data_IF_819770701143
#
_entry.id   IF_819770701143
#
_cell.length_a   1.000
_cell.length_b   1.000
_cell.length_c   1.000
_cell.angle_alpha   90.00
_cell.angle_beta   90.00
_cell.angle_gamma   90.00
#
_symmetry.space_group_name_H-M   'P 1'
#
loop_
_entity.id
_entity.type
_entity.pdbx_description
1 polymer ?
#
# COMPACT_ATOMS: atom_id res chain seq x y z
N UNK A 1 12.46 -21.80 4.81
CA UNK A 1 10.67 -21.40 4.79
C UNK A 1 10.62 -21.00 2.98
N UNK A 2 9.40 -21.75 2.88
CA UNK A 2 8.89 -21.60 1.65
C UNK A 2 8.73 -20.05 1.52
N UNK A 3 9.06 -19.80 -0.04
CA UNK A 3 9.20 -18.07 -0.70
C UNK A 3 7.22 -17.84 -0.26
N UNK A 4 7.11 -18.93 -0.30
CA UNK A 4 5.23 -18.65 -1.21
C UNK A 4 4.52 -17.66 0.67
N UNK A 5 5.35 -18.53 1.91
CA UNK A 5 5.64 -18.26 3.30
C UNK A 5 5.86 -16.39 3.56
N UNK A 6 6.66 -16.20 2.83
CA UNK A 6 7.67 -14.70 2.93
C UNK A 6 6.58 -13.80 2.16
N UNK A 7 5.72 -14.40 0.54
CA UNK A 7 4.98 -13.48 -0.14
C UNK A 7 3.88 -13.19 0.45
N UNK A 8 3.42 -13.91 1.56
CA UNK A 8 1.94 -13.89 2.27
C UNK A 8 2.35 -12.55 3.13
N UNK A 9 3.68 -12.31 3.61
CA UNK A 9 4.04 -11.03 4.54
C UNK A 9 3.21 -10.14 4.12
N UNK A 10 4.02 -9.88 2.70
CA UNK A 10 3.25 -7.89 2.47
C UNK A 10 1.41 -8.15 2.36
N UNK A 11 1.16 -9.04 1.86
CA UNK A 11 -0.50 -9.35 1.97
C UNK A 11 -0.99 -9.12 3.79
N UNK A 12 -0.23 -9.90 4.27
CA UNK A 12 -1.17 -9.95 5.64
C UNK A 12 -1.08 -8.70 6.55
N UNK A 13 0.64 -8.04 6.30
CA UNK A 13 0.53 -6.78 7.07
C UNK A 13 -0.11 -5.33 6.72
N UNK A 14 0.40 -5.34 5.08
CA UNK A 14 -0.57 -4.28 4.53
C UNK A 14 -1.92 -4.34 4.22
N UNK A 15 -2.44 -5.50 4.46
CA UNK A 15 -3.82 -5.81 4.43
C UNK A 15 -4.58 -5.53 5.96
N UNK A 16 -3.94 -5.52 6.99
CA UNK A 16 -4.04 -5.32 8.49
C UNK A 16 -3.88 -4.27 8.88
N UNK A 17 -2.99 -3.41 8.00
CA UNK A 17 -2.64 -2.22 8.83
C UNK A 17 -3.94 -1.04 8.24
N UNK A 18 -4.58 -0.92 7.38
CA UNK A 18 -5.30 0.05 7.63
C UNK A 18 -6.31 -0.42 8.51
N UNK A 19 -6.84 -1.69 8.73
CA UNK A 19 -8.01 -2.21 9.82
C UNK A 19 -7.36 -1.59 11.17
N UNK A 20 -5.97 -1.66 11.83
CA UNK A 20 -5.38 -1.74 13.12
C UNK A 20 -5.47 -0.01 12.92
N UNK A 21 -5.04 0.74 11.98
CA UNK A 21 -4.88 2.01 12.17
C UNK A 21 -6.49 2.53 11.94
N UNK A 22 -7.58 2.10 12.15
CA UNK A 22 -8.90 2.30 12.10
C UNK A 22 -9.94 1.91 13.47
N UNK A 23 -8.96 0.88 14.34
CA UNK A 23 -9.67 0.13 15.09
C UNK A 23 -9.95 0.52 16.08
N UNK A 24 -8.92 2.09 16.24
CA UNK A 24 -9.23 3.58 17.16
C UNK A 24 -9.50 4.58 16.54
N UNK A 25 -10.34 5.76 17.25
CA UNK A 25 -10.57 6.87 16.38
C UNK A 25 -9.37 7.91 16.39
N UNK A 26 -8.34 7.35 15.98
CA UNK A 26 -6.91 8.04 15.51
C UNK A 26 -7.27 9.46 14.55
N UNK A 27 -6.43 10.74 14.57
CA UNK A 27 -6.43 11.05 13.17
C UNK A 27 -5.17 10.80 12.16
N UNK A 28 -5.61 10.54 10.36
CA UNK A 28 -5.03 10.70 9.97
C UNK A 28 -3.22 10.68 10.03
N UNK A 29 -3.26 12.42 10.51
CA UNK A 29 -1.57 12.88 11.10
C UNK A 29 -1.00 11.98 12.49
N UNK A 30 -2.15 11.43 13.33
CA UNK A 30 -1.71 10.40 14.67
C UNK A 30 -1.24 9.08 14.06
N UNK A 31 -2.03 8.62 12.92
CA UNK A 31 -1.74 7.45 12.35
C UNK A 31 -0.72 7.29 11.62
N UNK A 32 -0.48 7.89 10.78
CA UNK A 32 1.20 8.42 10.18
C UNK A 32 2.31 8.32 10.93
N UNK A 33 2.01 9.57 12.06
CA UNK A 33 3.47 9.55 13.03
C UNK A 33 3.53 8.30 13.43
N UNK A 34 2.77 7.89 14.15
CA UNK A 34 2.45 6.39 14.91
C UNK A 34 3.07 5.34 13.83
N UNK A 35 2.80 5.11 12.93
CA UNK A 35 3.41 4.40 11.95
C UNK A 35 5.22 4.31 11.61
N UNK A 36 4.92 5.60 11.59
CA UNK A 36 6.65 6.30 10.84
C UNK A 36 7.64 5.49 12.20
N UNK A 37 7.38 6.21 13.36
CA UNK A 37 8.40 6.03 14.59
C UNK A 37 8.05 4.25 14.90
N UNK A 38 7.59 3.29 14.58
CA UNK A 38 7.15 2.20 14.43
C UNK A 38 8.37 1.47 13.29
N UNK A 39 8.41 2.29 12.04
CA UNK A 39 9.00 1.78 10.98
C UNK A 39 10.52 2.21 11.40
N UNK A 40 11.15 2.93 12.00
CA UNK A 40 12.44 3.84 12.08
C UNK A 40 12.54 2.71 13.29
N UNK A 41 11.74 3.23 14.63
CA UNK A 41 12.55 1.83 15.43
C UNK A 41 12.86 0.52 14.91
N UNK A 42 12.07 -0.27 13.85
CA UNK A 42 12.03 -1.47 13.23
C UNK A 42 13.46 -1.16 12.32
N UNK A 43 13.51 -0.44 11.58
CA UNK A 43 14.65 0.17 10.82
C UNK A 43 15.99 0.09 11.28
N UNK A 44 16.12 0.55 12.97
CA UNK A 44 17.28 0.79 13.11
C UNK A 44 17.59 -0.60 14.10
N UNK A 45 16.48 -1.94 14.47
CA UNK A 45 16.47 -3.09 14.84
C UNK A 45 17.49 -3.73 13.82
N UNK A 46 17.45 -3.64 12.69
CA UNK A 46 17.11 -4.46 11.13
C UNK A 46 19.05 -3.46 10.73
N UNK A 47 19.06 -2.88 11.17
CA UNK A 47 20.48 -2.09 11.05
C UNK A 47 21.51 -2.18 11.45
N UNK A 48 21.04 -2.75 13.11
CA UNK A 48 21.85 -3.36 13.76
C UNK A 48 22.74 -4.60 13.51
N UNK A 49 21.55 -5.10 13.24
CA UNK A 49 21.82 -6.77 12.64
C UNK A 49 22.13 -7.16 11.23
N UNK A 50 21.70 -6.26 10.55
CA UNK A 50 22.35 -6.63 8.90
C UNK A 50 23.66 -5.79 8.79
N UNK A 51 24.28 -4.90 9.64
CA UNK A 51 25.03 -3.53 9.23
C UNK A 51 25.05 -3.23 8.07
N UNK A 52 23.94 -3.12 7.17
CA UNK A 52 24.08 -2.73 5.97
C UNK A 52 25.05 -1.44 5.17
N UNK A 53 25.99 -1.24 4.17
CA UNK A 53 26.30 -0.14 4.01
C UNK A 53 25.46 0.72 3.40
N UNK A 54 25.42 2.52 3.87
CA UNK A 54 24.79 3.09 3.34
C UNK A 54 25.81 4.49 2.46
N UNK A 55 26.04 4.51 1.44
CA UNK A 55 26.34 5.53 0.52
C UNK A 55 25.39 6.84 0.97
N UNK A 56 26.23 7.74 0.74
CA UNK A 56 25.26 8.89 0.69
C UNK A 56 23.89 8.98 -1.06
N UNK A 57 24.52 8.51 -1.75
CA UNK A 57 23.32 8.31 -2.58
C UNK A 57 22.64 7.52 -2.09
N UNK A 58 22.74 6.28 -1.63
CA UNK A 58 21.30 5.37 -1.29
C UNK A 58 20.77 5.66 0.22
N UNK A 59 21.29 6.83 0.89
CA UNK A 59 20.91 7.44 2.10
C UNK A 59 20.10 8.87 0.91
N UNK A 60 19.80 9.71 0.52
CA UNK A 60 19.55 10.47 -0.68
C UNK A 60 18.32 10.13 -0.65
N UNK A 61 18.61 9.51 -1.78
CA UNK A 61 17.31 8.39 -2.46
C UNK A 61 16.23 7.65 -1.44
N UNK A 62 16.71 6.64 -0.85
CA UNK A 62 15.46 6.35 0.22
C UNK A 62 14.93 6.98 1.03
N UNK A 63 15.57 8.32 2.01
CA UNK A 63 15.33 9.50 2.53
C UNK A 63 14.17 10.27 1.42
N UNK A 64 14.27 10.43 0.33
CA UNK A 64 13.50 11.14 -0.38
C UNK A 64 12.37 9.59 -0.78
N UNK A 65 12.07 8.68 -1.01
CA UNK A 65 11.26 7.94 -0.97
C UNK A 65 10.46 7.78 0.02
N UNK A 66 10.92 7.81 1.33
CA UNK A 66 10.07 7.95 2.71
C UNK A 66 9.17 8.97 2.71
N UNK A 67 9.78 10.22 2.44
CA UNK A 67 9.06 11.74 2.44
C UNK A 67 7.44 10.80 1.35
N UNK A 68 7.82 10.37 0.12
CA UNK A 68 6.81 9.95 -0.46
C UNK A 68 5.88 9.02 -0.13
N UNK A 69 6.27 8.49 0.56
CA UNK A 69 5.83 7.22 1.28
C UNK A 69 4.63 8.03 2.52
N UNK A 70 5.63 8.91 3.25
CA UNK A 70 4.49 10.09 4.14
C UNK A 70 3.55 10.66 4.00
N UNK A 71 3.91 11.08 2.14
CA UNK A 71 2.54 12.24 1.81
C UNK A 71 1.53 10.84 1.19
N UNK A 72 1.75 9.92 0.55
CA UNK A 72 1.23 8.88 0.19
C UNK A 72 0.15 8.41 1.35
N UNK A 73 0.59 7.89 2.39
CA UNK A 73 0.28 7.21 3.20
C UNK A 73 -0.84 8.30 4.22
N UNK A 74 -0.65 9.53 4.34
CA UNK A 74 -1.27 10.51 4.74
C UNK A 74 -2.83 10.63 4.13
N UNK A 75 -2.51 10.96 2.75
CA UNK A 75 -3.74 10.90 2.44
C UNK A 75 -4.14 9.78 2.01
N UNK A 76 -3.72 8.46 2.03
CA UNK A 76 -4.37 7.36 2.44
C UNK A 76 -5.24 6.64 3.40
N UNK A 77 -4.73 7.32 4.50
CA UNK A 77 -5.31 7.38 5.71
C UNK A 77 -6.29 8.43 6.33
N UNK A 78 -6.26 9.56 5.28
CA UNK A 78 -7.52 10.75 5.14
C UNK A 78 -8.63 10.07 4.23
N UNK A 79 -8.24 9.45 3.37
CA UNK A 79 -9.09 8.77 2.35
C UNK A 79 -10.09 7.55 2.90
N UNK A 80 -9.48 6.63 3.63
CA UNK A 80 -10.27 5.99 4.54
C UNK A 80 -10.76 6.51 5.82
N UNK A 81 -10.70 7.41 6.15
CA UNK A 81 -11.64 8.67 7.11
C UNK A 81 -12.46 9.19 6.65
N UNK A 82 -12.58 9.50 5.46
CA UNK A 82 -13.85 10.07 5.38
C UNK A 82 -14.62 9.10 4.39
N UNK A 83 -14.10 7.62 4.42
CA UNK A 83 -15.10 6.74 3.60
C UNK A 83 -14.84 5.61 4.84
N UNK A 84 -14.14 4.68 4.36
CA UNK A 84 -14.03 3.13 5.16
C UNK A 84 -12.84 2.33 4.37
N UNK A 85 -12.08 1.58 5.48
CA UNK A 85 -11.22 0.78 4.49
C UNK A 85 -11.43 0.33 3.81
N UNK A 86 -12.59 -0.71 3.68
CA UNK A 86 -13.24 -1.42 2.63
C UNK A 86 -13.91 -0.78 1.46
N UNK A 87 -13.84 0.53 1.33
CA UNK A 87 -13.96 1.46 0.17
C UNK A 87 -12.35 1.75 -0.45
N UNK A 88 -11.61 2.16 0.84
CA UNK A 88 -10.82 3.72 -0.24
C UNK A 88 -9.59 2.48 -0.53
N UNK A 89 -9.35 1.12 -0.06
CA UNK A 89 -8.04 0.18 0.16
C UNK A 89 -8.35 -0.19 -1.51
N UNK A 90 -9.24 -0.82 -2.22
CA UNK A 90 -9.37 -1.12 -3.46
C UNK A 90 -9.34 -0.08 -4.60
N UNK A 91 -9.50 1.25 -4.26
CA UNK A 91 -9.64 2.26 -5.31
C UNK A 91 -7.78 2.64 -4.87
N UNK A 92 -7.36 2.16 -3.82
CA UNK A 92 -5.75 2.97 -3.65
C UNK A 92 -4.97 1.82 -4.18
N UNK A 93 -4.92 0.74 -4.06
CA UNK A 93 -3.89 -0.69 -4.23
C UNK A 93 -4.57 -0.80 -6.19
N UNK A 94 -5.62 -0.80 -6.49
CA UNK A 94 -5.81 -1.18 -7.93
C UNK A 94 -5.27 0.18 -8.74
N UNK A 95 -5.55 1.59 -8.36
CA UNK A 95 -4.37 2.75 -9.06
C UNK A 95 -2.90 2.59 -8.85
N UNK A 96 -2.42 2.67 -7.48
CA UNK A 96 -1.15 2.18 -7.26
C UNK A 96 -0.41 1.21 -8.26
N UNK A 97 -1.29 -0.31 -8.41
CA UNK A 97 -0.44 -1.03 -9.14
C UNK A 97 -0.57 -1.18 -10.53
N UNK A 98 -1.88 -0.14 -11.32
CA UNK A 98 -1.55 0.59 -12.64
C UNK A 98 -0.57 1.82 -12.66
N UNK A 99 -0.23 2.20 -11.87
CA UNK A 99 0.86 3.39 -11.71
C UNK A 99 2.31 2.44 -11.58
N UNK A 100 2.49 1.59 -10.68
CA UNK A 100 4.01 0.84 -10.76
C UNK A 100 4.06 -0.01 -12.03
N UNK A 101 2.83 -0.76 -12.63
CA UNK A 101 2.96 -1.65 -13.64
C UNK A 101 3.52 0.22 -15.38
N UNK A 102 2.98 0.77 -15.04
CA UNK A 102 2.86 1.61 -15.80
C UNK A 102 4.88 2.24 -16.09
N UNK A 103 4.92 2.41 -14.41
CA UNK A 103 6.49 2.72 -14.43
C UNK A 103 7.41 1.23 -15.19
N UNK A 104 6.79 0.18 -14.26
CA UNK A 104 7.84 -1.02 -15.00
C UNK A 104 8.00 -1.21 -16.39
N UNK A 105 6.87 -1.08 -17.00
CA UNK A 105 6.88 -0.81 -18.55
C UNK A 105 7.76 0.26 -19.53
N UNK A 106 7.38 1.47 -19.20
CA UNK A 106 7.92 2.61 -19.86
C UNK A 106 9.22 2.93 -19.04
N UNK A 107 9.12 2.99 -18.13
CA UNK A 107 10.60 3.36 -17.64
C UNK A 107 12.18 2.04 -17.47
N UNK A 108 11.36 1.14 -17.04
CA UNK A 108 12.04 -0.04 -16.77
C UNK A 108 12.11 -0.84 -17.90
N UNK A 109 11.45 -0.65 -18.82
CA UNK A 109 11.06 -1.48 -20.14
C UNK A 109 11.02 -3.22 -20.12
N UNK A 110 10.02 -3.07 -18.91
CA UNK A 110 10.17 -4.54 -18.48
C UNK A 110 9.63 -5.30 -19.75
N UNK A 111 8.07 -4.86 -20.31
CA UNK A 111 7.56 -6.14 -21.54
C UNK A 111 8.19 -5.63 -22.59
N UNK A 112 9.19 -6.70 -23.00
CA UNK A 112 9.74 -6.23 -24.39
C UNK A 112 9.23 -7.05 -25.54
N UNK A 113 8.41 -7.76 -25.56
CA UNK A 113 7.51 -8.40 -26.18
C UNK A 113 6.28 -8.07 -26.36
N UNK A 114 5.31 -8.25 -28.16
CA UNK A 114 4.08 -8.29 -27.74
C UNK A 114 3.04 -8.69 -27.27
N UNK A 115 3.45 -10.48 -26.64
CA UNK A 115 2.92 -11.34 -26.32
C UNK A 115 2.53 -10.85 -24.81
N UNK A 116 3.68 -10.36 -23.74
CA UNK A 116 3.85 -9.08 -22.37
C UNK A 116 2.92 -8.10 -22.52
N UNK A 117 2.92 -7.35 -23.64
CA UNK A 117 2.21 -6.35 -23.71
C UNK A 117 0.87 -6.76 -23.37
N UNK A 118 0.13 -7.63 -24.27
CA UNK A 118 -0.95 -8.05 -24.09
C UNK A 118 -1.64 -8.34 -23.02
N UNK A 119 -0.74 -9.34 -22.87
CA UNK A 119 -1.13 -10.15 -21.31
C UNK A 119 -1.13 -8.91 -19.87
N UNK A 120 -0.20 -8.18 -19.96
CA UNK A 120 -0.33 -7.13 -19.21
C UNK A 120 -1.17 -6.26 -19.11
N UNK A 121 -1.52 -5.49 -20.34
CA UNK A 121 -2.60 -4.81 -20.43
C UNK A 121 -4.13 -5.39 -19.94
N UNK A 122 -4.46 -6.52 -20.94
CA UNK A 122 -5.58 -7.70 -19.90
C UNK A 122 -5.71 -7.38 -18.62
N UNK A 123 -4.80 -7.71 -17.60
CA UNK A 123 -4.41 -7.94 -16.44
C UNK A 123 -4.61 -6.86 -16.02
N UNK A 124 -4.26 -5.68 -16.35
CA UNK A 124 -4.44 -4.01 -15.54
C UNK A 124 -6.21 -4.32 -15.93
N UNK A 125 -6.42 -4.26 -17.15
CA UNK A 125 -8.26 -3.98 -16.88
C UNK A 125 -8.69 -4.94 -15.95
N UNK A 126 -8.47 -6.52 -16.14
CA UNK A 126 -9.46 -7.17 -15.15
C UNK A 126 -8.95 -6.35 -13.57
N UNK A 127 -7.60 -6.22 -13.33
CA UNK A 127 -7.83 -5.44 -11.78
C UNK A 127 -8.23 -4.33 -11.94
N UNK A 128 -8.72 -2.96 -12.69
CA UNK A 128 -9.13 -1.93 -12.62
C UNK A 128 -10.92 -2.36 -12.86
N UNK A 129 -11.80 -3.02 -13.33
CA UNK A 129 -12.78 -3.70 -13.27
C UNK A 129 -13.52 -4.81 -11.77
N UNK A 130 -12.05 -5.05 -11.86
CA UNK A 130 -12.26 -5.47 -10.21
C UNK A 130 -12.25 -4.67 -9.07
N UNK A 131 -11.61 -3.87 -8.91
CA UNK A 131 -11.38 -2.64 -8.13
C UNK A 131 -13.00 -2.18 -8.57
N UNK A 132 -13.56 -1.31 -9.34
CA UNK A 132 -14.75 -0.74 -9.49
C UNK A 132 -15.70 -1.86 -8.89
N UNK A 133 -15.80 -3.00 -9.01
CA UNK A 133 -17.00 -4.29 -8.33
C UNK A 133 -16.74 -4.15 -7.02
N UNK A 134 -15.70 -3.91 -6.72
CA UNK A 134 -14.95 -4.50 -5.10
C UNK A 134 -16.43 -2.74 -4.64
N UNK A 135 -16.19 -1.80 -4.93
CA UNK A 135 -16.43 -1.13 -4.68
C UNK A 135 -17.94 -0.55 -4.39
N UNK A 136 -18.87 -1.51 -5.42
CA UNK A 136 -20.24 -1.68 -5.84
C UNK A 136 -21.23 -1.46 -4.15
N UNK A 137 -22.13 -1.09 -4.28
CA UNK A 137 -22.49 -0.48 -2.81
C UNK A 137 -24.25 -0.38 -3.12
N UNK A 138 -25.32 -1.02 -2.77
CA UNK A 138 -26.85 -1.23 -2.82
C UNK A 138 -27.31 -0.48 -1.74
N UNK A 139 -28.02 1.01 -2.12
CA UNK A 139 -28.60 1.90 -1.07
C UNK A 139 -29.83 1.83 -1.73
N UNK A 140 -30.79 1.00 -1.15
CA UNK A 140 -32.08 1.07 -1.24
C UNK A 140 -32.79 0.19 -2.43
N UNK A 141 -33.51 1.43 -2.95
CA UNK A 141 -33.96 0.94 -4.59
C UNK A 141 -33.42 2.18 -5.97
N UNK A 142 -32.38 3.02 -5.33
CA UNK A 142 -31.56 3.78 -6.46
C UNK A 142 -30.16 3.77 -6.13
N UNK A 143 -29.28 4.10 -7.65
CA UNK A 143 -28.41 3.54 -7.60
C UNK A 143 -27.86 5.30 -7.59
N UNK A 144 -26.93 5.56 -6.20
CA UNK A 144 -26.42 6.37 -5.90
C UNK A 144 -25.11 6.31 -5.92
N UNK A 145 -23.83 7.27 -5.99
CA UNK A 145 -22.45 7.17 -6.33
C UNK A 145 -22.44 6.74 -4.88
N UNK A 146 -21.52 5.45 -4.99
CA UNK A 146 -21.52 4.75 -3.16
C UNK A 146 -19.86 5.50 -2.88
N UNK A 147 -19.15 6.00 -3.46
CA UNK A 147 -18.02 6.59 -2.96
C UNK A 147 -17.66 7.95 -3.71
N UNK A 148 -17.56 9.18 -2.30
CA UNK A 148 -17.39 10.56 -3.22
C UNK A 148 -16.35 11.08 -3.99
N UNK A 149 -16.52 11.23 -5.15
CA UNK A 149 -15.36 12.11 -5.81
C UNK A 149 -14.05 12.87 -5.19
N UNK A 150 -14.47 13.22 -3.94
CA UNK A 150 -13.45 14.05 -3.16
C UNK A 150 -12.85 12.87 -2.84
N UNK A 151 -13.24 11.17 -2.06
CA UNK A 151 -11.96 9.99 -1.50
C UNK A 151 -11.87 9.12 -3.10
N UNK A 152 -12.54 9.74 -4.28
CA UNK A 152 -11.53 9.33 -5.58
C UNK A 152 -10.18 10.06 -5.74
N UNK A 153 -10.39 11.44 -5.47
CA UNK A 153 -9.16 12.09 -5.99
C UNK A 153 -8.45 11.94 -4.77
N UNK A 154 -8.48 11.97 -3.71
CA UNK A 154 -7.58 11.91 -2.64
C UNK A 154 -6.92 10.56 -2.76
N UNK A 155 -7.53 9.42 -2.83
CA UNK A 155 -7.07 7.65 -2.63
C UNK A 155 -6.09 7.74 -4.12
N UNK A 156 -6.46 8.69 -5.45
CA UNK A 156 -5.86 8.52 -6.37
C UNK A 156 -4.55 9.14 -5.99
N UNK A 157 -4.31 10.57 -5.91
CA UNK A 157 -3.15 11.02 -5.16
C UNK A 157 -2.63 10.25 -4.12
N UNK A 158 -2.82 9.66 -3.65
CA UNK A 158 -2.28 9.21 -2.53
C UNK A 158 -1.40 7.58 -3.29
N UNK A 159 -2.39 7.15 -4.26
CA UNK A 159 -1.64 5.94 -4.74
C UNK A 159 -0.27 6.25 -5.49
N UNK A 160 -0.67 7.83 -6.58
CA UNK A 160 0.48 8.55 -7.15
C UNK A 160 1.53 8.44 -6.31
N UNK A 161 1.68 9.21 -4.78
CA UNK A 161 3.16 9.40 -4.21
C UNK A 161 3.53 7.73 -3.63
N UNK A 162 2.17 6.59 -3.22
CA UNK A 162 2.93 5.67 -2.83
C UNK A 162 3.68 4.94 -4.46
N UNK A 163 3.07 5.24 -5.41
CA UNK A 163 3.62 4.39 -6.54
C UNK A 163 5.25 4.98 -6.55
N UNK A 164 5.71 6.50 -6.58
CA UNK A 164 6.56 7.56 -6.15
C UNK A 164 7.40 6.70 -5.15
N UNK A 165 6.91 6.25 -4.17
CA UNK A 165 8.05 5.65 -3.22
C UNK A 165 8.55 4.65 -3.61
N UNK A 166 7.47 3.64 -4.39
CA UNK A 166 8.31 2.46 -4.72
C UNK A 166 8.91 2.03 -5.83
N UNK A 167 9.07 2.84 -6.62
CA UNK A 167 9.83 3.49 -7.58
C UNK A 167 10.97 3.91 -7.71
N UNK A 168 11.46 4.64 -6.81
CA UNK A 168 11.92 5.69 -6.57
C UNK A 168 13.80 5.54 -6.13
N UNK A 169 13.68 4.34 -5.60
CA UNK A 169 14.88 3.84 -4.98
C UNK A 169 15.45 2.81 -6.29
N UNK A 170 14.55 1.79 -7.29
CA UNK A 170 15.04 1.39 -8.02
C UNK A 170 15.47 2.54 -9.95
N UNK A 171 15.04 3.61 -9.69
CA UNK A 171 15.01 4.31 -10.55
C UNK A 171 17.15 5.17 -10.45
N UNK A 172 17.33 4.99 -9.34
CA UNK A 172 18.51 5.01 -8.81
C UNK A 172 19.50 3.92 -8.27
N UNK A 173 19.10 2.63 -8.86
CA UNK A 173 20.04 1.02 -9.07
C UNK A 173 19.56 1.05 -6.95
N UNK A 174 19.25 1.70 -5.99
CA UNK A 174 19.41 1.30 -5.04
C UNK A 174 18.69 -0.04 -4.25
N UNK A 175 18.93 -0.64 -3.73
CA UNK A 175 18.80 -2.14 -3.50
C UNK A 175 18.98 -3.03 -2.40
N UNK A 176 18.34 -3.72 -1.92
CA UNK A 176 18.71 -4.44 -0.81
C UNK A 176 18.54 -3.82 1.18
N UNK A 177 18.75 -3.90 1.78
CA UNK A 177 18.95 -3.31 3.56
C UNK A 177 18.60 -2.00 3.56
N UNK A 178 19.72 -1.24 2.61
CA UNK A 178 20.39 -0.37 2.21
C UNK A 178 19.28 1.07 2.28
N UNK A 179 18.12 0.42 2.09
CA UNK A 179 16.67 1.03 2.03
C UNK A 179 16.06 1.41 2.81
N UNK A 180 16.05 0.77 3.67
CA UNK A 180 15.29 0.81 5.06
C UNK A 180 15.50 1.76 5.69
N UNK A 181 16.95 1.95 6.55
CA UNK A 181 17.00 3.30 7.53
C UNK A 181 16.99 4.34 6.76
N UNK A 182 17.51 4.85 6.04
CA UNK A 182 17.12 6.04 6.05
C UNK A 182 15.74 6.47 5.35
N UNK A 183 14.94 5.71 4.77
CA UNK A 183 13.54 5.77 4.39
C UNK A 183 12.75 5.78 5.55
N UNK A 184 13.08 4.86 6.55
CA UNK A 184 12.07 5.17 7.87
C UNK A 184 12.64 6.63 8.39
N UNK A 185 14.05 7.26 8.52
CA UNK A 185 14.15 8.81 8.54
C UNK A 185 13.10 9.42 7.85
N UNK A 186 13.37 9.73 6.55
CA UNK A 186 12.64 10.36 5.59
C UNK A 186 10.85 10.33 6.02
N UNK A 187 10.70 9.09 6.07
CA UNK A 187 9.15 9.05 6.86
C UNK A 187 8.87 9.85 8.32
N UNK A 188 9.49 9.81 9.00
CA UNK A 188 9.33 10.01 10.48
C UNK A 188 9.68 11.62 10.24
N UNK A 189 10.68 12.05 9.75
CA UNK A 189 11.01 13.79 9.67
C UNK A 189 9.71 14.51 8.84
N UNK A 190 9.11 13.79 7.97
CA UNK A 190 8.42 14.16 6.89
C UNK A 190 6.91 14.09 7.97
N UNK A 191 6.17 13.22 8.40
CA UNK A 191 5.55 13.03 9.44
C UNK A 191 5.65 14.19 10.65
N UNK A 192 6.68 14.12 11.49
CA UNK A 192 6.74 15.43 12.38
C UNK A 192 6.27 16.67 11.47
N UNK A 193 7.27 17.12 10.23
CA UNK A 193 7.10 18.33 9.76
C UNK A 193 5.33 18.37 9.27
N UNK A 194 4.73 17.96 8.89
CA UNK A 194 3.58 18.09 8.52
C UNK A 194 2.50 18.02 9.83
N UNK A 195 2.74 17.71 11.36
CA UNK A 195 1.77 17.67 12.19
C UNK A 195 2.46 18.81 12.66
N UNK A 196 4.27 19.41 12.78
CA UNK A 196 4.28 20.98 13.37
C UNK A 196 3.19 22.28 12.94
N UNK A 197 3.63 21.91 11.19
CA UNK A 197 2.71 23.25 10.05
C UNK A 197 1.55 22.62 10.37
N UNK A 198 0.79 21.36 10.92
CA UNK A 198 -0.68 22.01 11.43
C UNK A 198 -1.12 22.53 12.70
N UNK A 199 -0.14 22.42 13.49
CA UNK A 199 -0.35 22.60 14.66
C UNK A 199 -1.47 21.76 15.35
N UNK A 200 -1.52 20.58 14.88
CA UNK A 200 -2.50 19.39 15.21
C UNK A 200 -1.92 19.44 16.64
N UNK A 201 -3.05 19.14 17.64
CA UNK A 201 -2.88 18.39 19.04
C UNK A 201 -2.75 17.33 19.00
N UNK A 202 -1.78 16.72 19.62
CA UNK A 202 -1.69 15.28 19.11
C UNK A 202 -2.04 14.41 20.35
N UNK A 203 -2.77 12.85 20.14
CA UNK A 203 -3.00 12.21 21.44
C UNK A 203 -1.89 11.47 21.74
N UNK A 204 -0.64 11.52 22.42
CA UNK A 204 0.31 10.06 22.79
C UNK A 204 -0.30 8.91 22.74
N UNK A 205 -1.52 8.73 23.22
CA UNK A 205 -2.27 7.10 23.10
C UNK A 205 -2.58 6.78 22.29
N UNK A 206 -2.80 7.75 21.08
CA UNK A 206 -3.63 7.59 20.01
C UNK A 206 -2.28 7.10 18.96
N UNK A 207 -1.11 7.45 18.93
CA UNK A 207 0.60 7.70 18.33
C UNK A 207 0.89 6.42 19.17
N UNK A 208 1.06 5.97 20.44
CA UNK A 208 1.54 4.46 20.61
C UNK A 208 0.63 4.03 20.08
N UNK A 209 -0.90 3.55 20.24
CA UNK A 209 -1.50 2.42 19.55
C UNK A 209 -1.01 2.02 18.34
N UNK A 210 -0.69 3.55 17.51
CA UNK A 210 -0.78 3.32 16.04
C UNK A 210 0.66 2.68 15.86
N UNK A 211 1.71 2.20 16.83
CA UNK A 211 2.66 1.71 16.76
C UNK A 211 2.55 0.14 16.44
N UNK A 212 1.59 -0.14 16.73
CA UNK A 212 0.87 -1.83 16.09
C UNK A 212 0.70 -1.34 14.51
N UNK A 213 0.20 -0.32 14.18
CA UNK A 213 0.16 -0.12 12.73
C UNK A 213 1.44 0.22 11.78
N UNK A 214 2.42 0.51 12.55
CA UNK A 214 4.10 0.67 11.89
C UNK A 214 4.35 -1.04 12.07
N UNK A 215 4.36 -1.41 13.11
CA UNK A 215 4.81 -2.96 13.03
C UNK A 215 4.26 -3.82 12.22
N UNK A 216 2.85 -3.64 11.88
CA UNK A 216 2.00 -4.61 10.73
C UNK A 216 2.92 -3.90 9.33
N UNK A 217 2.67 -2.50 9.11
CA UNK A 217 3.78 -2.11 7.90
C UNK A 217 4.61 -2.86 7.67
N UNK A 218 5.97 -2.90 8.81
CA UNK A 218 7.39 -3.18 8.99
C UNK A 218 7.56 -4.73 8.53
N UNK A 219 6.85 -5.64 8.87
CA UNK A 219 6.77 -7.15 8.79
C UNK A 219 6.40 -7.17 7.15
N UNK A 220 5.48 -6.34 6.77
CA UNK A 220 5.40 -6.21 5.90
C UNK A 220 6.02 -5.84 4.39
N UNK A 221 7.08 -4.72 5.14
CA UNK A 221 7.92 -4.45 4.20
C UNK A 221 9.51 -5.26 4.39
N UNK A 222 9.33 -5.43 5.45
CA UNK A 222 10.78 -6.91 5.38
C UNK A 222 10.28 -8.15 4.25
N UNK A 223 8.98 -8.52 4.18
CA UNK A 223 8.82 -9.58 3.54
C UNK A 223 8.54 -9.35 1.97
N UNK A 224 8.28 -7.76 1.88
CA UNK A 224 8.65 -7.56 0.56
C UNK A 224 9.56 -7.43 -0.02
N UNK A 225 10.56 -6.57 0.63
CA UNK A 225 11.95 -6.66 0.48
C UNK A 225 12.97 -8.44 0.08
N UNK A 226 12.14 -9.61 1.55
CA UNK A 226 12.81 -10.82 0.81
C UNK A 226 11.86 -11.14 -0.37
N UNK A 227 11.04 -10.86 -0.80
CA UNK A 227 9.94 -11.65 -1.63
C UNK A 227 10.65 -10.93 -3.10
N UNK A 228 10.90 -9.64 -2.92
CA UNK A 228 12.01 -8.85 -4.47
C UNK A 228 13.00 -9.68 -4.69
N UNK A 229 13.99 -9.94 -3.48
CA UNK A 229 15.23 -10.77 -3.73
C UNK A 229 15.17 -11.69 -4.25
N UNK A 230 14.21 -12.48 -4.31
CA UNK A 230 14.01 -13.99 -4.91
C UNK A 230 13.06 -13.99 -6.25
N UNK A 231 11.91 -12.94 -6.57
CA UNK A 231 10.42 -13.30 -7.37
C UNK A 231 11.04 -12.08 -8.05
N UNK A 232 11.54 -10.77 -8.25
CA UNK A 232 11.62 -9.49 -8.82
C UNK A 232 10.88 -8.66 -8.30
N UNK A 233 10.83 -7.34 -8.29
CA UNK A 233 9.81 -6.08 -8.33
C UNK A 233 8.28 -6.70 -8.59
N UNK A 234 8.42 -6.24 -9.57
CA UNK A 234 6.45 -6.64 -10.38
C UNK A 234 6.15 -8.03 -10.05
N UNK A 235 6.80 -8.81 -9.91
CA UNK A 235 6.39 -9.93 -9.34
C UNK A 235 5.96 -9.85 -8.12
N UNK A 236 6.84 -10.01 -7.37
CA UNK A 236 6.81 -9.61 -5.59
C UNK A 236 5.75 -8.97 -5.55
N UNK A 237 5.38 -7.32 -6.10
CA UNK A 237 4.93 -6.26 -5.62
C UNK A 237 3.55 -6.32 -6.17
N UNK A 238 3.24 -7.89 -7.55
CA UNK A 238 1.52 -7.81 -8.09
C UNK A 238 1.02 -8.63 -7.00
N UNK A 239 2.01 -10.07 -6.52
CA UNK A 239 1.49 -10.85 -5.33
C UNK A 239 0.89 -10.07 -3.77
N UNK A 240 1.55 -9.22 -3.64
CA UNK A 240 1.46 -8.00 -2.33
C UNK A 240 0.29 -7.80 -2.58
N UNK A 241 -0.28 -6.92 -3.48
CA UNK A 241 -1.18 -6.41 -3.93
C UNK A 241 -2.80 -7.07 -3.33
N UNK A 242 -2.74 -8.24 -3.13
CA UNK A 242 -3.71 -9.34 -2.69
C UNK A 242 -3.92 -9.08 -1.22
N UNK A 243 -3.28 -8.11 -0.53
CA UNK A 243 -3.58 -7.38 0.79
C UNK A 243 -4.72 -6.73 0.71
N UNK A 244 -5.21 -6.17 -0.55
CA UNK A 244 -6.71 -5.80 -0.45
C UNK A 244 -7.54 -6.59 -0.24
N UNK A 245 -8.03 -7.91 -0.53
CA UNK A 245 -8.80 -8.72 -0.05
C UNK A 245 -8.93 -9.05 1.79
N UNK A 246 -8.04 -8.87 2.02
CA UNK A 246 -8.05 -8.84 3.33
C UNK A 246 -8.14 -7.57 3.90
N UNK A 247 -7.66 -6.19 3.79
CA UNK A 247 -7.85 -5.02 3.73
C UNK A 247 -10.01 -4.98 3.86
N UNK A 248 -10.14 -5.04 2.77
CA UNK A 248 -11.75 -5.32 2.35
C UNK A 248 -12.81 -6.05 3.17
N UNK A 249 -12.73 -7.40 2.37
CA UNK A 249 -13.55 -8.53 3.87
C UNK A 249 -12.72 -8.54 5.12
N UNK A 250 -12.19 -7.56 6.18
CA UNK A 250 -11.48 -7.70 6.73
C UNK A 250 -12.25 -6.60 7.49
N UNK A 251 -12.17 -5.09 6.88
CA UNK A 251 -13.01 -4.20 7.21
C UNK A 251 -14.35 -4.26 7.51
N UNK A 252 -15.15 -5.30 6.25
CA UNK A 252 -16.54 -5.34 6.27
C UNK A 252 -16.64 -6.23 7.61
N UNK A 253 -15.89 -7.39 7.85
CA UNK A 253 -16.24 -8.01 9.11
C UNK A 253 -15.91 -7.37 10.39
N UNK A 254 -14.71 -6.69 10.97
CA UNK A 254 -14.28 -6.36 12.07
C UNK A 254 -15.23 -4.84 12.52
N UNK A 255 -15.30 -4.17 11.08
CA UNK A 255 -16.26 -2.92 11.61
C UNK A 255 -17.83 -2.87 11.51
N UNK A 256 -18.09 -4.60 11.52
CA UNK A 256 -19.39 -4.90 11.02
C UNK A 256 -20.13 -4.50 10.20
N UNK A 257 -19.74 -3.74 8.94
CA UNK A 257 -20.38 -3.20 7.78
C UNK A 257 -21.89 -3.92 7.51
N UNK A 258 -23.19 -3.79 7.31
CA UNK A 258 -23.79 -3.96 6.73
C UNK A 258 -23.90 -4.68 5.09
N UNK A 259 -23.65 -5.69 4.92
CA UNK A 259 -23.99 -5.57 2.70
C UNK A 259 -24.71 -6.55 2.69
N UNK A 260 -25.51 -6.30 1.78
CA UNK A 260 -26.67 -6.99 0.92
C UNK A 260 -26.03 -8.11 0.15
N UNK A 261 -27.05 -9.37 0.13
CA UNK A 261 -26.08 -10.26 -1.07
C UNK A 261 -25.47 -10.16 -2.21
N UNK A 262 -26.43 -8.96 -2.91
CA UNK A 262 -25.94 -8.31 -4.07
C UNK A 262 -24.35 -7.58 -3.78
N UNK A 263 -24.00 -6.82 -2.98
CA UNK A 263 -23.25 -6.75 -2.80
C UNK A 263 -21.58 -7.61 -2.39
N UNK A 264 -22.11 -8.39 -1.68
CA UNK A 264 -21.34 -9.62 -1.69
C UNK A 264 -21.08 -9.87 -2.84
N UNK A 265 -21.22 -10.13 -3.38
CA UNK A 265 -21.42 -10.48 -5.03
C UNK A 265 -20.70 -10.00 -5.89
N UNK A 266 -21.34 -8.90 -5.82
CA UNK A 266 -19.84 -7.61 -6.43
C UNK A 266 -18.27 -7.68 -5.85
N UNK A 267 -18.46 -7.37 -4.23
CA UNK A 267 -17.13 -7.60 -3.87
C UNK A 267 -16.05 -9.13 -4.04
N UNK A 268 -16.99 -10.52 -3.64
CA UNK A 268 -16.19 -11.13 -4.03
C UNK A 268 -15.92 -11.41 -5.66
N UNK A 269 -16.57 -10.95 -6.56
CA UNK A 269 -16.29 -11.50 -7.84
C UNK A 269 -15.11 -10.35 -8.60
N UNK A 270 -15.54 -9.33 -7.96
CA UNK A 270 -14.22 -8.00 -7.79
C UNK A 270 -12.99 -8.79 -7.48
N UNK A 271 -13.23 -9.33 -6.28
CA UNK A 271 -12.09 -9.97 -5.53
C UNK A 271 -11.30 -11.00 -6.67
N UNK A 272 -12.13 -11.88 -7.18
CA UNK A 272 -11.81 -12.81 -7.92
C UNK A 272 -10.79 -12.23 -9.51
N UNK A 273 -11.49 -11.01 -9.80
CA UNK A 273 -10.86 -10.83 -11.09
C UNK A 273 -9.57 -9.85 -10.61
N UNK A 274 -9.46 -9.16 -9.82
CA UNK A 274 -7.92 -8.82 -8.81
C UNK A 274 -7.41 -10.09 -9.17
N UNK A 275 -7.62 -10.92 -8.15
CA UNK A 275 -6.58 -11.82 -8.32
C UNK A 275 -6.14 -12.50 -9.59
N UNK A 276 -7.08 -13.15 -10.78
CA UNK A 276 -6.55 -13.34 -11.95
C UNK A 276 -5.83 -12.72 -12.77
N UNK A 277 -5.97 -11.06 -12.37
CA UNK A 277 -4.97 -10.08 -13.00
C UNK A 277 -3.89 -9.83 -12.43
N UNK A 278 -3.59 -10.41 -11.34
CA UNK A 278 -2.62 -10.34 -10.10
C UNK A 278 -1.57 -11.81 -10.86
N UNK A 279 -2.25 -12.48 -10.87
CA UNK A 279 -1.76 -13.98 -11.43
C UNK A 279 -1.16 -13.75 -12.96
N UNK A 280 -1.77 -12.84 -13.82
CA UNK A 280 -1.43 -12.62 -15.11
C UNK A 280 -0.19 -12.07 -15.03
N UNK A 281 0.26 -11.14 -14.56
CA UNK A 281 1.25 -9.67 -14.42
C UNK A 281 2.50 -10.60 -13.72
N UNK A 282 2.23 -11.88 -12.36
CA UNK A 282 2.85 -12.70 -12.23
C UNK A 282 3.66 -13.36 -12.99
N UNK A 283 3.40 -13.86 -14.36
CA UNK A 283 3.51 -15.05 -15.73
C UNK A 283 4.14 -13.73 -16.20
N UNK A 284 4.19 -12.53 -16.55
CA UNK A 284 4.68 -11.63 -17.37
C UNK A 284 6.79 -12.02 -16.76
N UNK A 285 7.54 -12.30 -17.06
CA UNK A 285 8.74 -12.11 -17.20
C UNK A 285 9.36 -11.34 -18.04
#
# INVERSE_FOLDING_TARGET
MSIYLIALLPVLGWGFMPIIANLRKSTPEEQLLGTSISALLFAFILFWILSPEITVLSFIVSFVSGIFWSFGQLLQFKGIAASSVAKAMPISNGTQLVGATLFAVLVFREWQTVTAVIIGVVAVILILIGVVMTGFQKRGNHITESVSFHVYGIVILSSFFLTLYVVTNQLFDVTGFSIILPQAIGMLTCAIGINLAKKTAISRKNVTFNLLTGLSWSIANLGMFLATAVLGVATSFSISQACVIVATIGGILIFKQKKSPLEWTFILSGILLIMVGVVFLSLLK
#
